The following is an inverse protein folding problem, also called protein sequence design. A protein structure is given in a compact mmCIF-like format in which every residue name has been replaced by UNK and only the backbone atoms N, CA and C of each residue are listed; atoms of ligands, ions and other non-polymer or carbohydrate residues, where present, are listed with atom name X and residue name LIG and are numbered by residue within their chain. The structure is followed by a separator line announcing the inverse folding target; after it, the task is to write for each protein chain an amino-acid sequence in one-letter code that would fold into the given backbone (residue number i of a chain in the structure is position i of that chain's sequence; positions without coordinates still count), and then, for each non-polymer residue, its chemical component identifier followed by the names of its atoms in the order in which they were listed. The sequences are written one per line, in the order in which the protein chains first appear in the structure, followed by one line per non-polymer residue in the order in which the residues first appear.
data_IF_049222840193
#
_entry.id   IF_049222840193
#
_cell.length_a   1.000
_cell.length_b   1.000
_cell.length_c   1.000
_cell.angle_alpha   90.00
_cell.angle_beta   90.00
_cell.angle_gamma   90.00
#
_symmetry.space_group_name_H-M   'P 1'
#
loop_
_entity.id
_entity.type
_entity.pdbx_description
1 polymer ?
#
# COMPACT_ATOMS: atom_id res chain seq x y z
N UNK A 1 -11.74 -14.18 3.86
CA UNK A 1 -11.37 -14.90 2.94
C UNK A 1 -9.78 -14.79 2.62
N UNK A 2 -8.95 -15.31 2.14
CA UNK A 2 -7.52 -14.87 2.11
C UNK A 2 -7.09 -14.42 0.84
N UNK A 3 -6.18 -13.58 0.84
CA UNK A 3 -5.24 -13.37 -0.08
C UNK A 3 -4.74 -13.97 -0.80
N UNK A 4 -4.67 -13.84 -2.52
CA UNK A 4 -4.31 -14.77 -3.60
C UNK A 4 -2.42 -13.94 -3.67
N UNK A 5 -1.36 -14.78 -3.00
CA UNK A 5 -0.02 -14.23 -3.59
C UNK A 5 -0.18 -14.22 -5.18
N UNK A 6 0.96 -13.66 -5.17
CA UNK A 6 1.83 -13.08 -6.74
C UNK A 6 2.84 -13.23 -6.52
N UNK A 7 3.92 -13.71 -7.31
CA UNK A 7 5.35 -13.88 -7.54
C UNK A 7 5.52 -13.42 -8.99
N UNK A 8 6.75 -12.46 -8.92
CA UNK A 8 7.55 -11.25 -9.50
C UNK A 8 7.71 -12.60 -10.86
N UNK A 9 7.19 -13.09 -11.46
CA UNK A 9 7.72 -13.89 -12.38
C UNK A 9 7.77 -13.38 -13.92
N UNK A 10 8.56 -13.58 -15.33
CA UNK A 10 8.40 -13.18 -16.24
C UNK A 10 7.22 -13.52 -16.93
N UNK A 11 6.49 -13.96 -16.64
CA UNK A 11 5.07 -13.75 -17.53
C UNK A 11 3.58 -13.15 -16.80
N UNK A 12 4.35 -12.25 -15.24
CA UNK A 12 3.31 -10.78 -15.25
C UNK A 12 3.60 -9.61 -16.33
N UNK A 13 1.95 -9.59 -15.97
CA UNK A 13 1.80 -8.03 -17.05
C UNK A 13 2.84 -6.94 -17.07
N UNK A 14 2.74 -6.65 -17.75
CA UNK A 14 3.44 -5.56 -18.71
C UNK A 14 4.02 -4.20 -17.49
N UNK A 15 5.25 -4.00 -17.52
CA UNK A 15 5.29 -3.11 -15.81
C UNK A 15 5.06 -1.85 -16.27
N UNK A 16 4.24 -1.36 -15.62
CA UNK A 16 3.74 -0.02 -15.44
C UNK A 16 5.30 1.44 -15.44
N UNK A 17 4.35 2.42 -16.41
CA UNK A 17 5.90 3.73 -16.17
C UNK A 17 5.65 4.09 -14.79
N UNK A 18 6.10 4.67 -14.30
CA UNK A 18 6.07 5.44 -13.19
C UNK A 18 4.77 6.73 -12.75
N UNK A 19 4.24 7.38 -14.19
CA UNK A 19 3.76 8.23 -14.38
C UNK A 19 1.75 7.45 -13.98
N UNK A 20 1.90 6.26 -15.11
CA UNK A 20 1.11 5.49 -15.25
C UNK A 20 0.49 4.90 -13.36
N UNK A 21 1.50 4.11 -12.64
CA UNK A 21 1.72 3.92 -11.16
C UNK A 21 0.85 4.94 -10.39
N UNK A 22 1.39 6.02 -10.42
CA UNK A 22 0.74 7.34 -10.10
C UNK A 22 -0.44 7.84 -10.41
N UNK A 23 -0.96 7.46 -11.52
CA UNK A 23 -2.22 7.80 -12.30
C UNK A 23 -3.18 7.03 -11.16
N UNK A 24 -2.61 5.70 -11.53
CA UNK A 24 -3.20 4.32 -11.16
C UNK A 24 -3.44 4.62 -9.46
N UNK A 25 -2.54 4.79 -8.81
CA UNK A 25 -2.79 4.89 -7.30
C UNK A 25 -3.92 6.30 -6.89
N UNK A 26 -3.62 7.52 -7.22
CA UNK A 26 -4.21 8.44 -7.14
C UNK A 26 -5.67 8.33 -7.62
N UNK A 27 -5.77 7.56 -8.73
CA UNK A 27 -7.58 7.23 -9.39
C UNK A 27 -8.82 6.39 -8.21
N UNK A 28 -7.57 5.54 -7.54
CA UNK A 28 -7.77 4.43 -6.60
C UNK A 28 -8.07 4.86 -5.44
N UNK A 29 -7.28 6.14 -4.67
CA UNK A 29 -6.95 6.14 -3.52
C UNK A 29 -7.56 7.66 -3.39
N UNK A 30 -8.06 8.64 -4.69
CA UNK A 30 -8.18 9.81 -4.40
C UNK A 30 -7.36 10.93 -3.93
N UNK A 31 -6.48 10.60 -4.49
CA UNK A 31 -5.68 11.28 -3.75
C UNK A 31 -4.58 12.05 -4.72
N UNK A 32 -3.39 13.10 -4.42
CA UNK A 32 -3.14 13.85 -5.28
C UNK A 32 -1.04 13.64 -5.21
N UNK A 33 -0.70 12.38 -5.23
CA UNK A 33 0.67 11.77 -5.43
C UNK A 33 1.66 12.39 -6.51
N UNK A 34 2.88 12.93 -6.64
CA UNK A 34 3.35 13.65 -7.95
C UNK A 34 4.69 12.99 -8.01
N UNK A 35 5.10 12.23 -6.88
CA UNK A 35 6.28 11.14 -7.11
C UNK A 35 6.64 10.12 -6.03
N UNK A 36 6.69 9.50 -6.95
CA UNK A 36 6.27 7.15 -6.64
C UNK A 36 7.11 8.02 -4.93
N UNK A 37 8.33 8.35 -4.45
CA UNK A 37 8.96 8.27 -3.31
C UNK A 37 7.85 8.75 -1.80
N UNK A 38 6.69 9.63 -2.75
CA UNK A 38 5.37 9.58 -1.35
C UNK A 38 5.21 8.58 -0.84
N UNK A 39 5.11 7.69 -1.73
CA UNK A 39 4.59 6.19 -1.14
C UNK A 39 5.40 5.41 0.06
N UNK A 40 6.51 6.15 -0.10
CA UNK A 40 7.48 5.83 1.18
C UNK A 40 6.84 5.74 2.69
N UNK A 41 5.55 6.62 2.73
CA UNK A 41 4.93 6.49 4.24
C UNK A 41 4.30 5.66 4.44
N UNK A 42 4.24 4.82 3.41
CA UNK A 42 3.33 3.50 4.02
C UNK A 42 2.18 3.69 4.10
N UNK A 43 1.26 5.24 4.40
CA UNK A 43 -0.15 4.98 4.37
C UNK A 43 -0.89 4.67 3.17
N UNK A 44 -0.50 5.08 1.76
CA UNK A 44 -1.06 4.42 0.44
C UNK A 44 -1.48 2.99 0.27
N UNK A 45 -0.51 2.08 0.94
CA UNK A 45 -0.25 0.80 1.09
C UNK A 45 -1.23 0.28 2.22
N UNK A 46 -1.53 0.94 3.50
CA UNK A 46 -2.88 0.48 4.34
C UNK A 46 -3.83 0.77 3.65
N UNK A 47 -4.01 2.05 3.03
CA UNK A 47 -5.39 2.08 2.39
C UNK A 47 -5.76 0.95 1.32
N UNK A 48 -4.69 0.46 0.37
CA UNK A 48 -5.32 -0.72 -0.48
C UNK A 48 -5.59 -1.43 0.10
N UNK A 49 -4.47 -1.88 1.27
CA UNK A 49 -5.12 -3.45 2.31
C UNK A 49 -6.53 -3.11 2.39
N UNK A 50 -6.71 -1.85 3.33
CA UNK A 50 -8.22 -2.06 3.83
C UNK A 50 -9.18 -1.81 2.54
N UNK A 51 -9.46 -1.42 1.30
CA UNK A 51 -9.96 -1.26 -0.14
C UNK A 51 -10.15 -2.71 -0.51
N UNK A 52 -9.03 -3.40 -0.22
CA UNK A 52 -9.34 -4.96 -1.04
C UNK A 52 -9.62 -6.07 0.28
N UNK A 53 -9.29 -5.71 1.63
CA UNK A 53 -9.93 -6.98 2.79
C UNK A 53 -10.34 -5.37 3.68
N UNK A 54 -11.69 -5.31 3.92
CA UNK A 54 -12.08 -4.03 5.28
C UNK A 54 -11.57 -4.68 6.62
N UNK A 55 -11.06 -3.83 7.43
CA UNK A 55 -10.50 -4.04 8.47
C UNK A 55 -9.46 -5.14 8.50
N UNK A 56 -8.69 -4.78 7.48
CA UNK A 56 -7.44 -5.83 7.60
C UNK A 56 -6.15 -5.18 8.29
N UNK A 57 -7.03 -3.59 8.10
CA UNK A 57 -5.07 -3.05 8.98
C UNK A 57 -6.55 -1.76 9.81
N UNK A 58 -5.85 -1.61 11.00
CA UNK A 58 -6.05 -0.51 12.13
C UNK A 58 -5.85 0.88 11.40
N UNK A 59 -6.84 1.44 10.41
CA UNK A 59 -6.58 2.61 9.59
C UNK A 59 -6.98 3.87 10.61
N UNK A 60 -7.32 3.52 11.71
CA UNK A 60 -7.26 4.77 12.75
C UNK A 60 -6.03 5.09 13.16
N UNK A 61 -5.13 4.30 13.34
CA UNK A 61 -3.84 4.61 13.65
C UNK A 61 -2.31 4.83 12.35
N UNK A 62 -3.48 4.87 11.32
CA UNK A 62 -2.23 5.40 10.15
C UNK A 62 -2.11 6.35 10.20
N UNK A 63 -0.54 7.44 9.90
CA UNK A 63 -0.53 8.45 9.82
C UNK A 63 -0.76 8.99 8.39
N UNK A 64 -1.39 9.48 7.62
CA UNK A 64 -2.03 9.71 6.68
C UNK A 64 -1.17 11.18 5.97
N UNK A 65 -0.62 11.96 6.60
CA UNK A 65 0.11 13.21 6.49
C UNK A 65 1.35 13.50 7.51
N UNK A 66 2.34 12.82 7.58
CA UNK A 66 3.78 13.01 8.14
C UNK A 66 4.87 13.12 7.57
N UNK A 67 6.02 13.55 8.01
CA UNK A 67 7.53 13.90 7.46
C UNK A 67 8.20 12.82 8.06
N UNK A 68 7.82 12.52 8.92
CA UNK A 68 8.57 12.16 10.34
C UNK A 68 9.01 10.60 9.49
N UNK A 69 10.29 9.66 9.72
CA UNK A 69 10.61 8.91 9.40
C UNK A 69 10.23 7.37 10.12
N UNK A 70 10.03 8.20 11.51
CA UNK A 70 9.57 6.79 12.58
C UNK A 70 7.95 6.62 12.63
N UNK A 71 7.36 7.54 11.96
CA UNK A 71 5.70 7.52 11.87
C UNK A 71 5.39 6.72 10.42
N UNK A 72 6.65 6.60 8.96
CA UNK A 72 6.46 5.94 8.22
C UNK A 72 7.02 3.94 8.65
N UNK A 73 7.56 4.51 9.64
CA UNK A 73 7.87 2.74 10.20
C UNK A 73 6.73 2.35 10.66
N UNK A 74 6.19 2.80 11.42
CA UNK A 74 4.86 2.68 12.30
C UNK A 74 3.40 2.34 11.19
N UNK A 75 3.23 3.22 10.10
CA UNK A 75 2.65 2.58 9.33
C UNK A 75 3.11 1.07 8.60
N UNK A 76 3.93 0.86 8.12
CA UNK A 76 4.92 -0.39 7.69
C UNK A 76 4.53 -1.29 8.57
N UNK A 77 4.62 -0.91 9.88
CA UNK A 77 4.38 -2.04 10.92
C UNK A 77 2.53 -2.37 11.27
N UNK A 78 1.88 -1.41 10.59
CA UNK A 78 0.87 -1.99 9.97
C UNK A 78 -0.05 -2.62 9.18
N UNK A 79 0.92 -2.40 7.95
CA UNK A 79 1.09 -2.59 6.85
C UNK A 79 0.97 -4.33 7.13
N UNK A 80 2.18 -4.51 7.61
CA UNK A 80 2.72 -6.07 7.78
C UNK A 80 1.57 -6.94 8.96
N UNK A 81 1.07 -5.77 9.24
CA UNK A 81 -0.18 -6.41 10.26
C UNK A 81 -1.25 -6.89 9.65
N UNK A 82 -1.55 -7.01 8.63
CA UNK A 82 -2.54 -6.41 7.26
C UNK A 82 -1.86 -7.93 6.54
N UNK A 83 -1.05 -7.98 6.06
CA UNK A 83 0.04 -9.13 5.66
C UNK A 83 -0.31 -10.99 6.13
N UNK A 84 -0.17 -10.35 7.67
CA UNK A 84 -0.04 -11.50 8.41
C UNK A 84 -1.63 -12.48 8.23
N UNK A 85 -2.32 -10.85 8.89
CA UNK A 85 -4.44 -11.29 8.94
C UNK A 85 -4.49 -12.05 7.74
N UNK A 86 -3.82 -11.45 6.45
CA UNK A 86 -4.61 -12.28 5.27
C UNK A 86 -3.29 -13.37 4.34
N UNK A 87 -2.76 -13.69 5.12
CA UNK A 87 -1.91 -14.74 4.57
C UNK A 87 -0.68 -14.08 3.15
N UNK A 88 -0.72 -12.66 2.94
CA UNK A 88 0.34 -12.48 2.86
C UNK A 88 2.13 -12.93 2.73
N UNK A 89 2.46 -13.51 1.82
CA UNK A 89 3.84 -14.15 2.21
C UNK A 89 4.87 -13.23 1.75
N UNK A 90 4.82 -11.85 1.27
CA UNK A 90 5.86 -11.46 0.64
C UNK A 90 6.74 -9.99 1.69
#
# INVERSE_FOLDING_TARGET
KMAVNVYATNVTTDNLSRHDMLAWVNDCLQSSFLKIEELCTGAAYCQFMDMLFPNSVPLKRVKFRTNLEHEYIQNFKILQGGFKKMNVDK
#
